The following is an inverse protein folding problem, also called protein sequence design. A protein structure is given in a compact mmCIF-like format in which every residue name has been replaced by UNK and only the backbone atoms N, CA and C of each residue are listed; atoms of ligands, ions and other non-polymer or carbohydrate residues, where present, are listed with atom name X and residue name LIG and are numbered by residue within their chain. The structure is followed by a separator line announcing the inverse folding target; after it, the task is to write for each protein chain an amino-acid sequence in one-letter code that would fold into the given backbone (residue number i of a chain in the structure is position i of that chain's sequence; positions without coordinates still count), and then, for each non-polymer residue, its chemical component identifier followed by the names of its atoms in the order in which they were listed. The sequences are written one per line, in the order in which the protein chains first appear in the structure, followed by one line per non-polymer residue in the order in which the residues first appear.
data_IF_892740037097
#
_entry.id   IF_892740037097
#
_cell.length_a   1.000
_cell.length_b   1.000
_cell.length_c   1.000
_cell.angle_alpha   90.00
_cell.angle_beta   90.00
_cell.angle_gamma   90.00
#
_symmetry.space_group_name_H-M   'P 1'
#
loop_
_entity.id
_entity.type
_entity.pdbx_description
1 polymer ?
#
# COMPACT_ATOMS: atom_id res chain seq x y z
N UNK A 1 -10.61 -11.63 12.01
CA UNK A 1 -10.28 -12.60 13.12
C UNK A 1 -9.11 -12.01 13.87
N UNK A 2 -8.93 -11.47 14.98
CA UNK A 2 -7.31 -10.95 15.44
C UNK A 2 -6.53 -11.97 16.02
N UNK A 3 -5.51 -11.70 15.29
CA UNK A 3 -4.35 -12.72 15.74
C UNK A 3 -3.91 -12.66 17.10
N UNK A 4 -3.37 -13.38 17.65
CA UNK A 4 -3.04 -13.92 19.13
C UNK A 4 -1.15 -13.36 18.67
N UNK A 5 -1.00 -11.68 19.56
CA UNK A 5 0.23 -10.80 19.39
C UNK A 5 1.12 -12.16 20.15
N UNK A 6 1.74 -12.94 19.84
CA UNK A 6 3.13 -13.27 21.06
C UNK A 6 3.81 -13.39 19.84
N UNK A 7 5.42 -13.29 20.13
CA UNK A 7 6.05 -13.46 19.07
C UNK A 7 6.43 -15.15 18.52
N UNK A 8 6.18 -16.06 19.21
CA UNK A 8 5.92 -17.49 19.20
C UNK A 8 4.82 -17.76 18.12
N UNK A 9 3.77 -17.17 18.20
CA UNK A 9 2.90 -17.08 17.01
C UNK A 9 2.99 -16.74 15.46
N UNK A 10 4.01 -15.50 15.54
CA UNK A 10 3.85 -15.05 14.69
C UNK A 10 5.28 -15.60 14.07
N UNK A 11 6.67 -16.38 14.85
CA UNK A 11 7.56 -16.98 14.32
C UNK A 11 6.97 -18.65 13.93
N UNK A 12 6.15 -19.14 14.58
CA UNK A 12 5.45 -20.29 14.08
C UNK A 12 4.84 -20.03 12.73
N UNK A 13 3.74 -19.20 12.63
CA UNK A 13 3.58 -19.35 11.06
C UNK A 13 4.34 -18.66 10.17
N UNK A 14 5.71 -17.95 10.34
CA UNK A 14 6.81 -18.17 9.17
C UNK A 14 7.54 -19.07 9.61
N UNK A 15 7.21 -20.14 10.40
CA UNK A 15 7.83 -21.51 10.14
C UNK A 15 7.61 -22.48 9.38
N UNK A 16 6.37 -22.70 9.05
CA UNK A 16 5.94 -23.55 8.10
C UNK A 16 6.79 -23.17 6.53
N UNK A 17 7.28 -23.77 6.06
CA UNK A 17 7.49 -24.26 4.53
C UNK A 17 6.19 -23.48 4.34
N UNK A 18 6.37 -22.25 2.95
CA UNK A 18 5.43 -21.49 2.04
C UNK A 18 5.64 -22.20 0.89
N UNK A 19 4.93 -22.47 -0.23
CA UNK A 19 5.14 -22.86 -1.42
C UNK A 19 5.51 -21.86 -2.05
N UNK A 20 5.09 -20.36 -1.48
CA UNK A 20 5.69 -18.64 -1.98
C UNK A 20 6.37 -18.08 -0.85
N UNK A 21 6.89 -16.87 -1.61
CA UNK A 21 7.50 -16.32 -0.74
C UNK A 21 6.77 -15.30 0.23
N UNK A 22 7.29 -14.08 1.11
CA UNK A 22 6.11 -13.37 2.32
C UNK A 22 7.25 -12.53 1.86
N UNK A 23 6.30 -11.28 2.01
CA UNK A 23 6.93 -9.58 1.78
C UNK A 23 6.28 -9.63 3.48
N UNK A 24 7.68 -9.26 4.25
CA UNK A 24 7.41 -8.64 5.51
C UNK A 24 7.80 -7.13 5.56
N UNK A 25 6.65 -5.92 6.12
CA UNK A 25 7.02 -4.94 5.92
C UNK A 25 7.15 -4.10 7.20
N UNK A 26 7.74 -3.49 7.55
CA UNK A 26 7.56 -2.44 8.52
C UNK A 26 6.08 -1.67 8.35
N UNK A 27 5.32 -1.75 9.60
CA UNK A 27 4.15 -0.96 9.60
C UNK A 27 4.22 0.47 9.31
N UNK A 28 5.14 1.65 9.53
CA UNK A 28 5.46 2.49 9.10
C UNK A 28 7.02 2.78 8.15
N UNK A 29 6.70 1.81 6.93
CA UNK A 29 8.07 2.72 6.37
C UNK A 29 7.66 3.81 5.16
N UNK A 30 9.10 3.97 4.30
CA UNK A 30 8.64 5.09 3.46
C UNK A 30 9.53 4.52 2.22
N UNK A 31 9.00 4.95 0.45
CA UNK A 31 10.05 4.61 -0.06
C UNK A 31 10.80 3.33 -0.69
N UNK A 32 9.39 2.25 -0.32
CA UNK A 32 10.27 0.74 -0.44
C UNK A 32 10.86 0.10 0.62
N UNK A 33 11.15 0.82 1.54
CA UNK A 33 12.24 0.46 2.63
C UNK A 33 11.57 0.17 3.87
N UNK A 34 12.24 -0.90 4.51
CA UNK A 34 11.61 -1.49 5.99
C UNK A 34 11.18 -2.62 5.13
N UNK A 35 11.45 -3.43 4.34
CA UNK A 35 11.32 -4.36 3.78
C UNK A 35 11.99 -6.10 3.89
N UNK A 36 11.32 -7.12 4.27
CA UNK A 36 12.15 -8.30 3.66
C UNK A 36 11.81 -9.62 3.18
N UNK A 37 11.89 -9.91 1.98
CA UNK A 37 10.98 -10.87 1.33
C UNK A 37 11.86 -12.09 1.92
N UNK A 38 10.96 -13.35 2.77
CA UNK A 38 11.31 -14.08 3.29
C UNK A 38 10.57 -15.60 2.45
N UNK A 39 11.27 -16.77 1.88
CA UNK A 39 10.63 -17.85 1.74
C UNK A 39 10.77 -18.96 2.50
N UNK A 40 9.38 -18.54 3.28
CA UNK A 40 9.14 -19.55 4.35
C UNK A 40 10.00 -19.08 5.68
N UNK A 41 10.59 -19.74 6.43
CA UNK A 41 11.09 -19.47 7.92
C UNK A 41 12.34 -18.09 7.71
N UNK A 42 12.34 -17.40 8.37
CA UNK A 42 13.79 -17.18 8.34
C UNK A 42 14.80 -18.17 8.70
N UNK A 43 15.82 -18.15 7.84
CA UNK A 43 16.65 -18.88 8.11
C UNK A 43 18.41 -18.71 8.65
N UNK A 44 18.68 -17.26 8.37
CA UNK A 44 19.48 -16.22 8.94
C UNK A 44 20.06 -15.53 10.50
N UNK A 45 20.50 -15.87 10.92
CA UNK A 45 20.38 -14.56 11.98
C UNK A 45 20.99 -12.90 11.76
N UNK A 46 20.35 -12.94 10.46
CA UNK A 46 19.96 -11.62 9.90
C UNK A 46 18.69 -11.42 9.91
N UNK A 47 17.92 -12.17 9.46
CA UNK A 47 16.59 -12.18 9.31
C UNK A 47 15.92 -12.12 10.42
N UNK A 48 16.39 -13.07 11.52
CA UNK A 48 16.10 -13.08 12.87
C UNK A 48 15.90 -12.00 13.29
N UNK A 49 17.13 -11.15 13.32
CA UNK A 49 17.58 -9.73 14.10
C UNK A 49 16.93 -8.68 13.62
N UNK A 50 16.38 -8.27 11.96
CA UNK A 50 15.65 -8.17 11.84
C UNK A 50 13.89 -8.17 12.01
N UNK A 51 13.82 -9.02 12.00
CA UNK A 51 12.01 -9.32 12.79
C UNK A 51 12.09 -8.80 13.55
N UNK A 52 13.56 -9.39 14.89
CA UNK A 52 13.26 -8.69 16.24
C UNK A 52 13.22 -7.62 16.51
N UNK A 53 14.11 -6.58 16.34
CA UNK A 53 14.37 -5.27 16.37
C UNK A 53 13.06 -4.52 15.35
N UNK A 54 12.44 -5.31 14.66
CA UNK A 54 11.08 -4.37 13.92
C UNK A 54 10.31 -4.58 15.35
N UNK A 55 9.40 -5.43 15.67
CA UNK A 55 8.55 -5.99 16.06
C UNK A 55 8.74 -5.63 17.54
N UNK A 56 9.87 -5.41 18.16
CA UNK A 56 10.47 -4.24 19.21
C UNK A 56 9.54 -2.61 19.08
N UNK A 57 9.62 -2.68 17.99
CA UNK A 57 9.53 -0.91 17.41
C UNK A 57 7.88 -1.08 17.19
N UNK A 58 7.29 -1.64 16.63
CA UNK A 58 6.11 -1.29 15.98
C UNK A 58 5.29 -2.63 15.17
N UNK A 59 4.25 -2.64 15.05
CA UNK A 59 3.66 -4.49 14.31
C UNK A 59 4.29 -4.37 13.06
N UNK A 60 4.66 -5.68 12.50
CA UNK A 60 4.95 -5.99 11.11
C UNK A 60 3.18 -6.72 10.37
N UNK A 61 3.64 -6.01 9.22
CA UNK A 61 3.24 -6.28 8.13
C UNK A 61 3.39 -7.35 7.36
N UNK A 62 2.56 -8.72 7.34
CA UNK A 62 3.21 -10.05 6.38
C UNK A 62 1.86 -10.01 5.60
N UNK A 63 2.72 -10.05 4.26
CA UNK A 63 1.57 -10.35 3.12
C UNK A 63 2.61 -11.26 1.99
N UNK A 64 2.05 -12.20 1.38
CA UNK A 64 2.67 -13.07 -0.11
C UNK A 64 2.88 -11.90 -0.59
N UNK A 65 4.46 -11.99 -1.25
CA UNK A 65 5.17 -11.47 -2.28
C UNK A 65 4.75 -11.88 -3.41
N UNK A 66 4.43 -11.16 -4.10
CA UNK A 66 3.73 -11.29 -5.56
C UNK A 66 4.59 -10.60 -6.72
N UNK A 67 4.04 -10.79 -7.50
CA UNK A 67 4.78 -10.33 -8.70
C UNK A 67 4.28 -9.17 -9.58
N UNK A 68 4.27 -7.70 -9.18
CA UNK A 68 3.47 -6.71 -9.26
C UNK A 68 3.70 -6.20 -11.06
N UNK A 69 2.93 -6.30 -11.47
CA UNK A 69 2.65 -6.18 -12.84
C UNK A 69 2.95 -4.37 -13.44
N UNK A 70 1.36 -4.00 -12.28
CA UNK A 70 1.00 -2.18 -12.81
C UNK A 70 1.25 -1.94 -10.86
N UNK A 71 1.53 -1.07 -11.06
CA UNK A 71 1.13 -0.16 -9.99
C UNK A 71 -0.15 1.00 -10.06
N UNK A 72 -0.63 1.96 -9.26
CA UNK A 72 -2.10 2.50 -9.65
C UNK A 72 -2.24 3.29 -8.20
N UNK A 73 -2.20 4.19 -8.49
CA UNK A 73 -2.38 5.58 -7.08
C UNK A 73 -3.48 6.59 -7.26
N UNK A 74 -4.48 6.82 -6.15
CA UNK A 74 -5.60 7.94 -6.30
C UNK A 74 -5.51 8.23 -5.25
N UNK A 75 -5.65 10.05 -5.25
CA UNK A 75 -5.31 10.81 -3.77
C UNK A 75 -6.51 11.41 -3.84
N UNK A 76 -6.97 11.71 -2.71
CA UNK A 76 -7.95 12.38 -2.15
C UNK A 76 -7.06 13.31 -0.88
N UNK A 77 -8.52 14.33 -0.74
CA UNK A 77 -8.65 15.92 0.05
C UNK A 77 -9.51 14.96 1.19
N UNK A 78 -9.40 15.16 2.44
CA UNK A 78 -10.51 15.38 3.65
C UNK A 78 -10.45 16.32 4.17
N UNK A 79 -11.74 17.44 4.15
CA UNK A 79 -12.09 18.79 5.21
C UNK A 79 -11.67 18.47 6.70
N UNK A 80 -11.68 19.29 6.91
CA UNK A 80 -12.01 19.53 8.73
C UNK A 80 -13.75 18.92 9.02
N UNK A 81 -14.30 19.07 7.92
CA UNK A 81 -15.59 18.46 8.45
C UNK A 81 -15.90 17.08 7.77
N UNK A 82 -15.33 16.36 7.28
CA UNK A 82 -14.89 15.24 6.90
C UNK A 82 -15.33 14.87 5.49
N UNK A 83 -15.58 15.91 4.94
CA UNK A 83 -16.02 15.83 3.12
C UNK A 83 -14.72 15.98 1.87
N UNK A 84 -14.96 14.50 1.42
CA UNK A 84 -13.88 14.43 0.42
C UNK A 84 -14.08 14.88 -0.44
N UNK A 85 -12.74 15.30 -1.17
CA UNK A 85 -12.38 15.71 -3.00
C UNK A 85 -11.43 14.63 -3.18
N UNK A 86 -11.78 14.06 -4.38
CA UNK A 86 -10.86 13.02 -5.23
C UNK A 86 -10.22 13.62 -6.32
N UNK A 87 -9.28 12.78 -6.50
CA UNK A 87 -8.28 13.40 -8.27
C UNK A 87 -8.39 11.86 -8.86
N UNK A 88 -8.43 12.02 -10.29
CA UNK A 88 -8.38 10.81 -11.05
C UNK A 88 -6.95 9.88 -10.72
N UNK A 89 -6.99 8.80 -10.94
CA UNK A 89 -5.69 7.84 -10.61
C UNK A 89 -4.66 7.95 -11.46
N UNK A 90 -3.71 7.65 -11.20
CA UNK A 90 -2.09 7.60 -12.17
C UNK A 90 -1.53 6.67 -11.84
N UNK A 91 -0.56 6.42 -12.52
CA UNK A 91 -0.10 5.18 -12.93
C UNK A 91 1.28 5.56 -12.03
N UNK A 92 2.17 4.64 -11.37
CA UNK A 92 3.18 4.38 -10.68
C UNK A 92 4.55 3.75 -11.66
N UNK A 93 5.59 4.04 -11.92
CA UNK A 93 6.60 3.90 -12.33
C UNK A 93 7.83 3.06 -11.22
N UNK A 94 8.08 2.23 -10.61
CA UNK A 94 9.04 1.54 -9.33
C UNK A 94 9.93 0.68 -10.07
N UNK A 95 11.14 0.50 -9.42
CA UNK A 95 12.35 0.21 -9.84
C UNK A 95 11.86 -1.45 -8.79
N UNK A 96 13.05 -2.32 -9.01
CA UNK A 96 12.74 -3.76 -8.64
C UNK A 96 12.86 -3.96 -7.32
N UNK A 97 13.00 -2.69 -6.77
CA UNK A 97 13.30 -2.59 -5.45
C UNK A 97 11.85 -2.01 -4.84
N UNK A 98 10.77 -1.58 -5.70
CA UNK A 98 9.76 -0.62 -5.39
C UNK A 98 10.02 0.51 -4.90
N UNK A 99 10.99 1.11 -5.02
CA UNK A 99 11.18 2.44 -5.14
C UNK A 99 10.36 3.27 -6.28
N UNK A 100 9.67 4.47 -5.93
CA UNK A 100 8.74 5.22 -6.74
C UNK A 100 10.16 6.16 -8.00
N UNK A 101 9.80 5.48 -8.90
CA UNK A 101 10.75 6.87 -9.92
C UNK A 101 9.81 7.58 -10.67
N UNK A 102 8.26 7.59 -11.00
CA UNK A 102 7.88 8.37 -11.74
C UNK A 102 6.47 8.16 -11.37
N UNK A 103 5.58 9.05 -11.49
CA UNK A 103 3.69 9.16 -11.73
C UNK A 103 3.73 10.02 -12.67
N UNK A 104 2.53 9.36 -13.18
CA UNK A 104 2.16 9.31 -14.75
C UNK A 104 0.53 9.76 -14.73
N UNK A 105 0.02 10.26 -15.52
CA UNK A 105 -1.70 10.24 -15.41
C UNK A 105 -2.31 8.67 -15.98
N UNK A 106 -3.10 8.47 -15.44
CA UNK A 106 -3.92 7.11 -15.81
C UNK A 106 -4.85 7.34 -17.04
N UNK A 107 -4.54 7.13 -18.50
CA UNK A 107 -5.54 7.41 -19.16
C UNK A 107 -6.58 5.95 -19.04
N UNK A 108 -7.55 6.29 -19.37
CA UNK A 108 -9.20 5.65 -19.33
C UNK A 108 -9.10 4.19 -19.14
N UNK A 109 -8.31 4.36 -20.74
CA UNK A 109 -7.67 2.42 -21.27
C UNK A 109 -6.80 1.75 -20.57
N UNK A 110 -6.36 2.39 -19.83
CA UNK A 110 -5.49 2.08 -18.40
C UNK A 110 -5.85 1.08 -17.49
N UNK A 111 -7.30 1.16 -16.78
CA UNK A 111 -7.61 0.51 -16.13
C UNK A 111 -9.61 0.47 -17.00
N UNK A 112 -10.10 -1.29 -16.54
CA UNK A 112 -10.85 -1.34 -16.95
C UNK A 112 -11.84 -0.78 -15.79
N UNK A 113 -13.36 -0.71 -16.51
CA UNK A 113 -14.36 0.11 -15.35
C UNK A 113 -14.64 -0.59 -13.78
N UNK A 114 -14.24 -1.74 -14.07
CA UNK A 114 -14.06 -2.61 -12.52
C UNK A 114 -13.31 -2.93 -11.61
N UNK A 115 -11.65 -2.23 -12.73
CA UNK A 115 -11.01 -2.22 -11.53
C UNK A 115 -10.97 -0.46 -10.87
N UNK A 116 -11.51 0.30 -11.79
CA UNK A 116 -11.59 1.83 -11.27
C UNK A 116 -12.81 1.90 -10.24
N UNK A 117 -14.11 1.02 -10.47
CA UNK A 117 -14.88 1.00 -9.34
C UNK A 117 -14.15 0.26 -8.06
N UNK A 118 -13.67 -0.56 -7.99
CA UNK A 118 -12.87 -1.61 -6.51
C UNK A 118 -11.97 -0.55 -6.42
N UNK A 119 -10.94 0.07 -6.74
CA UNK A 119 -10.16 1.22 -6.23
C UNK A 119 -10.69 2.65 -5.75
N UNK A 120 -11.79 3.05 -6.45
CA UNK A 120 -12.62 3.97 -5.77
C UNK A 120 -13.54 3.60 -4.42
N UNK A 121 -14.39 2.28 -4.71
CA UNK A 121 -14.80 1.59 -3.41
C UNK A 121 -13.52 1.82 -1.92
N UNK A 122 -12.35 1.00 -2.36
CA UNK A 122 -11.60 1.01 -1.41
C UNK A 122 -11.20 2.07 -0.77
N UNK A 123 -10.71 3.05 -1.42
CA UNK A 123 -10.02 4.51 -1.39
C UNK A 123 -10.91 4.63 -0.20
N UNK A 124 -12.82 4.47 -0.43
CA UNK A 124 -13.56 5.53 0.06
C UNK A 124 -13.67 4.36 1.60
N UNK A 125 -13.89 3.74 1.49
CA UNK A 125 -13.37 3.15 2.77
C UNK A 125 -12.35 3.23 3.73
N UNK A 126 -11.19 3.54 3.18
CA UNK A 126 -10.01 4.29 3.34
C UNK A 126 -10.49 5.58 4.09
N UNK A 127 -10.96 6.30 3.03
CA UNK A 127 -11.22 7.73 3.79
C UNK A 127 -12.49 7.58 4.97
N UNK A 128 -13.26 6.80 5.09
CA UNK A 128 -14.22 6.57 5.95
C UNK A 128 -13.56 6.43 7.29
N UNK A 129 -12.44 5.55 6.91
CA UNK A 129 -11.66 5.14 8.13
C UNK A 129 -10.92 6.42 8.66
N UNK A 130 -10.37 7.11 8.30
CA UNK A 130 -9.18 7.72 8.54
C UNK A 130 -10.11 9.16 8.97
N UNK A 131 -11.25 9.70 8.51
CA UNK A 131 -12.34 10.83 9.45
C UNK A 131 -12.81 10.13 10.50
N UNK A 132 -12.96 8.72 10.92
CA UNK A 132 -13.64 8.45 12.15
C UNK A 132 -12.08 8.23 12.95
N UNK A 133 -11.29 8.48 12.52
CA UNK A 133 -10.05 8.53 13.60
C UNK A 133 -9.96 9.62 13.73
N UNK A 134 -10.32 10.90 13.23
CA UNK A 134 -9.85 12.37 13.20
C UNK A 134 -9.27 12.96 12.13
N UNK A 135 -8.84 11.63 11.44
CA UNK A 135 -7.58 12.66 10.55
C UNK A 135 -7.88 13.60 9.56
N UNK A 136 -7.57 14.88 9.12
CA UNK A 136 -8.27 15.57 7.49
C UNK A 136 -6.67 15.94 7.35
N UNK A 137 -6.87 16.32 6.01
CA UNK A 137 -5.69 16.55 4.49
C UNK A 137 -5.67 15.44 4.07
N UNK A 138 -4.36 15.68 3.22
CA UNK A 138 -4.12 14.58 2.01
C UNK A 138 -4.15 13.49 2.56
N UNK A 139 -4.56 12.44 1.61
CA UNK A 139 -4.30 10.74 1.24
C UNK A 139 -4.03 10.24 0.02
N UNK A 140 -3.34 9.35 0.01
CA UNK A 140 -3.44 8.05 -1.13
C UNK A 140 -3.67 6.97 -0.74
N UNK A 141 -4.00 5.93 -1.99
CA UNK A 141 -4.30 4.74 -1.32
C UNK A 141 -3.06 4.43 -3.07
N UNK A 142 -2.70 3.16 -2.85
CA UNK A 142 -1.74 2.49 -3.64
C UNK A 142 -2.60 1.22 -4.12
N UNK A 143 -2.74 0.67 -5.17
CA UNK A 143 -3.66 -0.34 -5.64
C UNK A 143 -2.66 -1.14 -6.56
N UNK A 144 -2.51 -1.96 -7.00
CA UNK A 144 -1.91 -3.03 -8.13
C UNK A 144 -2.57 -4.24 -8.58
N UNK A 145 -2.00 -4.00 -9.85
CA UNK A 145 -2.10 -6.01 -10.59
C UNK A 145 -0.49 -6.83 -10.11
N UNK A 146 -0.97 -7.71 -9.96
CA UNK A 146 -0.03 -8.85 -9.74
C UNK A 146 -0.08 -10.13 -10.24
N UNK A 147 1.05 -10.61 -10.73
CA UNK A 147 0.88 -12.29 -10.92
C UNK A 147 0.86 -13.05 -9.53
N UNK A 148 0.10 -13.79 -9.47
CA UNK A 148 -0.14 -14.86 -8.29
C UNK A 148 0.66 -16.16 -8.62
N UNK A 149 0.80 -16.75 -7.24
CA UNK A 149 1.93 -17.98 -7.58
C UNK A 149 1.55 -18.97 -8.21
N UNK A 150 0.09 -19.20 -9.06
CA UNK A 150 -0.06 -19.99 -10.28
C UNK A 150 0.32 -19.55 -11.49
N UNK A 151 0.64 -18.03 -11.50
CA UNK A 151 0.97 -16.92 -12.66
C UNK A 151 -0.39 -16.77 -13.54
N UNK A 152 -1.32 -16.51 -12.92
CA UNK A 152 -2.81 -15.68 -13.00
C UNK A 152 -2.27 -14.17 -12.63
N UNK A 153 -3.34 -13.25 -13.21
CA UNK A 153 -3.35 -12.11 -12.97
C UNK A 153 -4.25 -11.77 -12.32
N UNK A 154 -4.27 -10.99 -11.30
CA UNK A 154 -4.94 -10.56 -10.19
C UNK A 154 -4.95 -8.99 -9.63
N UNK A 155 -5.81 -8.51 -9.52
CA UNK A 155 -6.08 -7.24 -8.96
C UNK A 155 -6.15 -6.81 -6.95
N UNK A 156 -5.33 -5.89 -6.75
CA UNK A 156 -5.62 -5.77 -5.15
C UNK A 156 -5.44 -4.02 -5.22
N UNK A 157 -6.63 -3.64 -4.94
CA UNK A 157 -7.48 -1.91 -4.98
C UNK A 157 -7.41 -1.79 -3.88
N UNK A 158 -6.42 -2.17 -2.44
CA UNK A 158 -5.88 -1.62 -1.33
C UNK A 158 -4.50 -2.22 -0.81
N UNK A 159 -3.12 -1.62 -1.55
CA UNK A 159 -2.04 -1.97 -0.84
C UNK A 159 -1.47 -1.51 -0.34
N UNK A 160 -1.24 0.17 -0.01
CA UNK A 160 -1.05 0.91 1.10
C UNK A 160 -2.20 2.12 1.19
N UNK A 161 -2.49 2.45 1.91
CA UNK A 161 -2.65 3.62 2.49
C UNK A 161 -1.76 5.17 3.08
N UNK A 162 -1.44 6.22 2.57
CA UNK A 162 -0.55 6.94 2.89
C UNK A 162 -1.33 8.94 3.12
N UNK A 163 -1.38 8.64 4.71
CA UNK A 163 -2.26 10.20 4.89
C UNK A 163 -0.82 10.62 5.04
N UNK A 164 -0.47 11.87 3.64
CA UNK A 164 -0.06 12.71 3.46
C UNK A 164 -0.10 12.99 2.12
N UNK A 165 0.79 14.30 1.52
CA UNK A 165 1.18 14.60 0.24
C UNK A 165 1.79 13.44 -0.31
N UNK A 166 1.63 12.99 -1.23
CA UNK A 166 2.28 11.31 -1.90
C UNK A 166 3.09 12.52 -3.48
N UNK A 167 4.29 11.71 -4.12
CA UNK A 167 4.54 12.56 -5.45
C UNK A 167 3.56 12.53 -6.57
N UNK A 168 1.88 11.57 -6.33
CA UNK A 168 0.93 11.51 -7.18
C UNK A 168 0.09 12.79 -7.27
N UNK A 169 0.36 13.63 -6.23
CA UNK A 169 -0.56 14.52 -5.78
C UNK A 169 -0.55 15.66 -6.60
N UNK A 170 0.65 16.07 -7.15
CA UNK A 170 0.62 17.19 -7.79
C UNK A 170 0.38 17.09 -9.65
N UNK A 171 0.67 15.38 -9.53
CA UNK A 171 0.34 15.07 -11.14
C UNK A 171 -1.43 14.88 -11.43
N UNK A 172 -2.38 14.55 -10.44
CA UNK A 172 -3.64 13.55 -10.04
C UNK A 172 -4.64 14.99 -9.57
N UNK A 173 -3.93 15.93 -8.78
CA UNK A 173 -5.20 17.24 -8.43
C UNK A 173 -4.33 18.46 -9.48
N UNK A 174 -3.33 18.79 -9.37
CA UNK A 174 -2.61 19.40 -10.91
C UNK A 174 -3.00 21.03 -9.85
N UNK A 175 -3.89 21.88 -10.53
CA UNK A 175 -3.90 23.40 -10.59
C UNK A 175 -5.15 23.10 -9.50
N UNK A 176 -5.60 22.30 -9.37
CA UNK A 176 -6.95 22.13 -8.24
C UNK A 176 -6.79 21.77 -6.99
N UNK A 177 -6.03 21.23 -6.69
CA UNK A 177 -5.30 21.07 -5.26
C UNK A 177 -4.94 22.54 -4.96
N UNK A 178 -4.74 23.42 -5.61
CA UNK A 178 -4.13 24.57 -4.83
C UNK A 178 -5.41 25.38 -4.57
N UNK A 179 -6.43 25.06 -5.07
CA UNK A 179 -7.83 25.60 -4.59
C UNK A 179 -8.36 24.92 -3.31
N UNK A 180 -8.31 24.16 -3.27
CA UNK A 180 -8.95 22.40 -2.68
C UNK A 180 -8.04 23.24 -1.30
N UNK A 181 -6.61 23.65 -1.37
CA UNK A 181 -5.69 23.75 0.18
C UNK A 181 -5.86 24.98 0.71
N UNK A 182 -6.23 25.78 -0.25
CA UNK A 182 -5.74 27.67 0.01
C UNK A 182 -7.41 28.35 0.03
N UNK A 183 -8.22 27.85 -0.33
CA UNK A 183 -9.83 28.68 -0.22
C UNK A 183 -10.46 28.37 0.52
#
# INVERSE_FOLDING_TARGET
KYLERTERGVLSRLSKNAEFSWLVRRAYGVAGRGRLSLRGKPDSNKEVRWILAGLEASPLVMEPEVSILREVSTCGWIERGGALHWADPCLQDVDAHGSWQRTRPCPTEALDDWERADLRTSAQAAAEALVEAGYWGPFSVDAFEYEDENGAEAWNALGEINARFTMGWATAFGERGRELILG
#
